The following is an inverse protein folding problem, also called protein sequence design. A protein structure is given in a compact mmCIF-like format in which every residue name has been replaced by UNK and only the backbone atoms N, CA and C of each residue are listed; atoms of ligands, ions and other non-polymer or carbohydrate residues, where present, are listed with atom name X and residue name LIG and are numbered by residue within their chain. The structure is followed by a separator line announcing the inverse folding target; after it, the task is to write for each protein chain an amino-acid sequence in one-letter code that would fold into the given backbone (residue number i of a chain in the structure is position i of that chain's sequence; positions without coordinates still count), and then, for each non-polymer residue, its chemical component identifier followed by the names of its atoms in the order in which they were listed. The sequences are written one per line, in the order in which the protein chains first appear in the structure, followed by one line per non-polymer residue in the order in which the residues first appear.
data_IF_323810516872
#
_entry.id   IF_323810516872
#
_cell.length_a   1.000
_cell.length_b   1.000
_cell.length_c   1.000
_cell.angle_alpha   90.00
_cell.angle_beta   90.00
_cell.angle_gamma   90.00
#
_symmetry.space_group_name_H-M   'P 1'
#
loop_
_entity.id
_entity.type
_entity.pdbx_description
1 polymer ?
#
# COMPACT_ATOMS: atom_id res chain seq x y z
N UNK A 1 69.92 6.52 15.48
CA UNK A 1 69.52 6.72 14.86
C UNK A 1 69.67 8.34 14.18
N UNK A 2 69.90 8.25 12.58
CA UNK A 2 70.68 9.44 12.16
C UNK A 2 69.67 10.48 12.24
N UNK A 3 69.89 11.78 12.28
CA UNK A 3 69.29 13.12 12.01
C UNK A 3 68.31 13.00 11.18
N UNK A 4 68.93 12.75 9.81
CA UNK A 4 68.05 12.22 8.70
C UNK A 4 66.36 11.74 9.02
N UNK A 5 67.08 10.43 9.29
CA UNK A 5 65.90 9.41 9.31
C UNK A 5 64.69 10.09 10.73
N UNK A 6 65.17 10.99 11.66
CA UNK A 6 64.56 11.58 12.14
C UNK A 6 63.86 12.65 11.38
N UNK A 7 64.47 13.68 10.75
CA UNK A 7 63.68 15.13 10.02
C UNK A 7 62.67 13.68 9.09
N UNK A 8 62.90 13.18 8.11
CA UNK A 8 62.22 12.33 7.09
C UNK A 8 60.64 12.25 8.33
N UNK A 9 60.61 11.61 8.82
CA UNK A 9 59.92 10.72 10.16
C UNK A 9 58.89 12.27 10.38
N UNK A 10 59.09 13.39 10.53
CA UNK A 10 58.56 14.87 10.61
C UNK A 10 58.21 15.12 9.88
N UNK A 11 58.81 15.15 8.23
CA UNK A 11 58.20 15.62 7.61
C UNK A 11 57.10 14.72 6.49
N UNK A 12 57.16 13.72 6.73
CA UNK A 12 55.96 12.89 6.78
C UNK A 12 54.74 13.11 7.31
N UNK A 13 54.96 13.38 8.70
CA UNK A 13 54.06 13.09 9.96
C UNK A 13 53.62 14.52 8.94
N UNK A 14 54.10 15.68 9.07
CA UNK A 14 53.41 17.15 8.76
C UNK A 14 52.82 16.71 7.44
N UNK A 15 53.21 15.61 6.33
CA UNK A 15 52.62 15.60 5.45
C UNK A 15 50.86 15.57 5.44
N UNK A 16 50.94 14.08 6.32
CA UNK A 16 49.76 13.50 6.88
C UNK A 16 48.94 14.40 7.14
N UNK A 17 48.91 15.07 8.54
CA UNK A 17 48.26 16.12 9.25
C UNK A 17 47.75 17.55 8.41
N UNK A 18 48.57 17.61 7.70
CA UNK A 18 48.56 18.78 6.61
C UNK A 18 46.95 18.11 5.40
N UNK A 19 47.38 17.05 5.02
CA UNK A 19 46.46 16.52 4.14
C UNK A 19 44.71 16.46 4.43
N UNK A 20 45.19 16.01 6.05
CA UNK A 20 44.05 15.83 7.09
C UNK A 20 43.47 17.36 7.10
N UNK A 21 44.16 18.12 7.85
CA UNK A 21 43.06 19.42 7.71
C UNK A 21 42.95 19.67 6.43
N UNK A 22 43.08 19.90 4.94
CA UNK A 22 42.58 20.12 4.14
C UNK A 22 41.50 19.47 3.81
N UNK A 23 41.44 18.47 3.79
CA UNK A 23 40.36 17.30 4.05
C UNK A 23 39.00 18.10 4.74
N UNK A 24 39.41 18.25 5.79
CA UNK A 24 38.27 19.09 6.75
C UNK A 24 38.01 20.16 6.20
N UNK A 25 38.47 20.87 5.94
CA UNK A 25 38.03 22.21 5.14
C UNK A 25 37.45 22.42 4.00
N UNK A 26 38.22 21.13 3.32
CA UNK A 26 37.02 20.97 1.68
C UNK A 26 35.70 20.46 2.05
N UNK A 27 35.70 19.71 3.18
CA UNK A 27 33.91 19.33 3.99
C UNK A 27 33.40 20.39 4.45
N UNK A 28 34.21 21.10 5.20
CA UNK A 28 33.22 22.67 5.43
C UNK A 28 33.11 23.19 4.51
N UNK A 29 33.83 23.15 3.24
CA UNK A 29 33.76 24.42 2.43
C UNK A 29 32.55 23.93 1.18
N UNK A 30 32.50 22.07 1.29
CA UNK A 30 31.35 21.93 0.34
C UNK A 30 30.07 21.82 1.21
N UNK A 31 30.07 22.25 2.82
CA UNK A 31 28.81 22.29 3.38
C UNK A 31 28.36 23.31 3.28
N UNK A 32 29.06 24.88 3.02
CA UNK A 32 28.70 26.26 2.80
C UNK A 32 28.33 26.27 1.20
N UNK A 33 28.38 25.35 0.54
CA UNK A 33 27.97 25.30 -0.73
C UNK A 33 26.27 25.02 -1.09
N UNK A 34 26.18 24.00 0.10
CA UNK A 34 25.05 23.13 0.02
C UNK A 34 23.66 24.34 1.16
N UNK A 35 24.50 25.22 1.73
CA UNK A 35 24.06 25.83 2.44
C UNK A 35 22.51 27.22 1.49
N UNK A 36 21.52 27.71 1.68
CA UNK A 36 20.73 28.47 1.22
C UNK A 36 21.23 29.62 1.49
N UNK A 37 20.91 30.55 0.30
CA UNK A 37 21.54 31.75 0.35
C UNK A 37 20.78 32.84 1.74
N UNK A 38 19.71 32.60 1.76
CA UNK A 38 18.88 33.00 2.90
C UNK A 38 19.02 32.89 4.52
N UNK A 39 19.81 31.98 4.34
CA UNK A 39 20.91 31.58 5.71
C UNK A 39 22.32 32.16 5.82
N UNK A 40 22.54 32.74 4.35
CA UNK A 40 24.26 32.82 4.30
C UNK A 40 23.61 35.01 4.57
N UNK A 41 24.64 35.30 5.42
CA UNK A 41 24.39 36.94 5.50
C UNK A 41 25.45 37.51 4.10
N UNK A 42 24.96 37.92 3.52
CA UNK A 42 25.93 38.32 2.21
C UNK A 42 27.17 39.28 2.05
N UNK A 43 27.28 39.69 3.24
CA UNK A 43 27.90 40.83 3.70
C UNK A 43 29.15 40.56 4.71
N UNK A 44 29.01 39.06 5.13
CA UNK A 44 29.79 38.59 6.73
C UNK A 44 30.41 37.40 5.57
N UNK A 45 31.80 37.30 5.36
CA UNK A 45 32.44 35.99 5.51
C UNK A 45 32.19 35.38 6.65
N UNK A 46 31.50 33.80 6.27
CA UNK A 46 31.01 33.01 7.39
C UNK A 46 32.29 32.30 7.55
N UNK A 47 32.69 32.14 9.18
CA UNK A 47 33.73 31.30 9.81
C UNK A 47 33.00 29.75 9.84
N UNK A 48 34.04 29.16 10.19
CA UNK A 48 33.99 27.67 9.71
C UNK A 48 32.39 27.34 10.98
N UNK A 49 32.88 27.58 12.49
CA UNK A 49 31.79 27.65 13.04
C UNK A 49 30.68 27.81 12.73
N UNK A 50 29.87 29.05 12.33
CA UNK A 50 28.63 29.57 11.64
C UNK A 50 28.23 28.53 10.54
N UNK A 51 29.41 27.98 9.57
CA UNK A 51 28.81 27.53 8.28
C UNK A 51 28.48 26.00 9.27
N UNK A 52 28.88 25.21 10.01
CA UNK A 52 29.00 24.02 10.83
C UNK A 52 27.60 23.69 11.32
N UNK A 53 27.32 25.49 11.83
CA UNK A 53 25.74 25.51 13.17
C UNK A 53 24.72 25.55 11.62
N UNK A 54 24.64 26.11 10.95
CA UNK A 54 24.03 26.49 9.74
C UNK A 54 23.24 24.92 9.35
N UNK A 55 24.35 24.48 8.85
CA UNK A 55 24.42 23.06 7.95
C UNK A 55 23.88 22.16 8.91
N UNK A 56 24.00 22.11 10.23
CA UNK A 56 23.02 21.33 11.21
C UNK A 56 21.77 21.60 11.12
N UNK A 57 21.53 22.86 11.41
CA UNK A 57 19.91 23.56 11.05
C UNK A 57 19.36 23.60 10.05
N UNK A 58 19.91 23.34 8.50
CA UNK A 58 19.28 23.32 7.69
C UNK A 58 19.04 21.49 7.13
N UNK A 59 20.17 20.50 7.42
CA UNK A 59 19.72 19.57 7.70
C UNK A 59 18.18 19.18 8.29
N UNK A 60 18.17 19.48 9.96
CA UNK A 60 17.12 19.42 10.34
C UNK A 60 15.77 19.58 9.84
N UNK A 61 15.99 21.35 8.98
CA UNK A 61 14.65 21.65 8.47
C UNK A 61 14.14 20.77 7.71
N UNK A 62 15.20 20.57 6.54
CA UNK A 62 14.59 19.33 5.94
C UNK A 62 14.45 18.26 5.63
N UNK A 63 14.80 17.78 7.12
CA UNK A 63 14.34 16.09 7.61
C UNK A 63 12.59 16.60 8.26
N UNK A 64 12.51 17.51 8.70
CA UNK A 64 10.94 18.06 9.15
C UNK A 64 10.14 18.19 7.93
N UNK A 65 11.06 18.69 7.01
CA UNK A 65 9.99 18.74 5.17
C UNK A 65 9.57 17.89 5.03
N UNK A 66 10.57 16.98 4.49
CA UNK A 66 10.54 15.63 4.34
C UNK A 66 9.26 14.81 5.24
N UNK A 67 9.45 14.69 6.51
CA UNK A 67 8.19 13.96 7.30
C UNK A 67 7.32 14.70 7.02
N UNK A 68 6.67 16.18 7.03
CA UNK A 68 5.70 16.47 6.54
C UNK A 68 5.26 16.16 5.30
N UNK A 69 5.91 16.61 4.18
CA UNK A 69 5.05 16.03 2.86
C UNK A 69 4.98 14.90 2.78
N UNK A 70 5.69 13.72 3.56
CA UNK A 70 4.88 12.56 4.03
C UNK A 70 4.38 12.27 4.60
N UNK A 71 3.40 12.75 5.05
CA UNK A 71 2.57 13.15 6.56
C UNK A 71 1.16 13.19 5.04
N UNK A 72 1.44 14.24 4.35
CA UNK A 72 0.33 15.13 3.32
C UNK A 72 0.01 14.40 2.67
N UNK A 73 1.41 13.36 1.55
CA UNK A 73 1.16 12.89 0.80
C UNK A 73 0.59 10.98 1.43
N UNK A 74 0.26 11.05 2.31
CA UNK A 74 0.11 10.00 2.76
C UNK A 74 -1.73 10.58 3.24
N UNK A 75 -1.94 11.27 3.78
CA UNK A 75 -3.13 12.17 3.94
C UNK A 75 -4.22 11.73 2.40
N UNK A 76 -3.64 12.54 1.55
CA UNK A 76 -4.04 12.67 0.25
C UNK A 76 -4.06 11.44 -0.62
N UNK A 77 -2.93 10.73 -0.30
CA UNK A 77 -3.44 8.82 -0.94
C UNK A 77 -4.34 8.48 -0.37
N UNK A 78 -5.10 8.79 0.86
CA UNK A 78 -6.32 8.48 1.78
C UNK A 78 -7.38 8.58 1.09
N UNK A 79 -7.43 10.00 1.11
CA UNK A 79 -8.78 10.56 0.49
C UNK A 79 -9.26 9.80 -0.89
N UNK A 80 -8.41 9.68 -1.77
CA UNK A 80 -9.49 8.65 -2.79
C UNK A 80 -9.98 7.16 -2.37
N UNK A 81 -9.20 6.84 -1.65
CA UNK A 81 -9.43 5.42 -1.61
C UNK A 81 -10.90 5.43 -0.30
N UNK A 82 -10.68 6.29 0.12
CA UNK A 82 -11.97 6.65 1.67
C UNK A 82 -13.46 6.57 0.37
N UNK A 83 -13.20 8.04 -0.64
CA UNK A 83 -14.02 8.40 -1.29
C UNK A 83 -14.70 7.46 -2.38
N UNK A 84 -13.53 6.38 -3.04
CA UNK A 84 -14.32 5.04 -3.33
C UNK A 84 -14.70 4.50 -2.84
N UNK A 85 -14.45 4.19 -1.48
CA UNK A 85 -15.36 2.80 -0.75
C UNK A 85 -16.95 3.39 -0.35
N UNK A 86 -16.87 4.69 0.08
CA UNK A 86 -18.07 5.52 -0.14
C UNK A 86 -18.77 5.43 -1.14
N UNK A 87 -18.56 5.30 -2.50
CA UNK A 87 -19.52 5.75 -3.93
C UNK A 87 -20.30 4.28 -3.91
N UNK A 88 -19.52 3.10 -3.87
CA UNK A 88 -20.14 1.92 -4.04
C UNK A 88 -21.41 1.08 -2.73
N UNK A 89 -22.38 1.44 -2.56
CA UNK A 89 -23.47 1.50 -2.12
C UNK A 89 -24.84 0.63 -3.42
N UNK A 90 -24.42 1.08 -4.82
CA UNK A 90 -25.10 0.52 -5.97
C UNK A 90 -25.00 -0.39 -6.74
N UNK A 91 -24.03 -1.25 -6.82
CA UNK A 91 -23.48 -2.14 -7.57
C UNK A 91 -24.70 -3.54 -6.51
N UNK A 92 -24.78 -3.33 -5.53
CA UNK A 92 -25.45 -4.76 -4.67
C UNK A 92 -26.80 -4.75 -5.00
N UNK A 93 -27.19 -3.87 -4.71
CA UNK A 93 -28.92 -3.69 -5.37
C UNK A 93 -29.42 -4.40 -6.73
N UNK A 94 -28.26 -4.18 -7.94
CA UNK A 94 -28.73 -4.38 -9.14
C UNK A 94 -28.34 -5.77 -9.54
N UNK A 95 -27.83 -6.80 -8.59
CA UNK A 95 -27.03 -7.86 -8.65
C UNK A 95 -28.61 -8.84 -8.30
N UNK A 96 -29.06 -8.26 -7.13
CA UNK A 96 -30.10 -9.16 -6.72
C UNK A 96 -31.53 -9.11 -7.49
N UNK A 97 -31.55 -8.42 -8.77
CA UNK A 97 -33.14 -8.44 -9.79
C UNK A 97 -32.47 -8.93 -10.49
N UNK A 98 -31.61 -9.56 -11.02
CA UNK A 98 -30.90 -10.54 -12.39
C UNK A 98 -31.20 -11.79 -11.85
N UNK A 99 -31.00 -12.32 -10.55
CA UNK A 99 -31.35 -13.73 -9.92
C UNK A 99 -32.93 -14.17 -9.87
N UNK A 100 -33.65 -14.13 -11.46
CA UNK A 100 -34.02 -14.89 -11.88
C UNK A 100 -35.43 -15.56 -11.15
N UNK A 101 -36.60 -14.63 -11.98
CA UNK A 101 -37.97 -15.87 -12.27
C UNK A 101 -37.98 -17.18 -12.79
N UNK A 102 -36.94 -18.02 -13.18
CA UNK A 102 -36.75 -19.24 -14.56
C UNK A 102 -37.15 -20.31 -13.69
N UNK A 103 -37.36 -19.99 -11.85
CA UNK A 103 -38.21 -21.33 -11.27
C UNK A 103 -39.23 -21.62 -11.89
N UNK A 104 -40.33 -20.70 -12.06
CA UNK A 104 -42.12 -20.46 -12.51
C UNK A 104 -42.28 -21.39 -13.93
N UNK A 105 -41.49 -20.82 -14.76
CA UNK A 105 -41.57 -21.39 -15.85
C UNK A 105 -41.02 -22.61 -16.16
N UNK A 106 -40.57 -23.42 -15.30
CA UNK A 106 -39.66 -25.04 -15.39
C UNK A 106 -41.17 -25.75 -14.70
N UNK A 107 -41.41 -24.76 -13.83
CA UNK A 107 -42.64 -25.78 -13.00
C UNK A 107 -43.95 -25.46 -14.08
N UNK A 108 -44.49 -24.83 -14.51
CA UNK A 108 -45.33 -24.56 -15.95
C UNK A 108 -45.38 -26.08 -16.95
N UNK A 109 -44.28 -26.24 -17.14
CA UNK A 109 -43.57 -26.66 -18.02
C UNK A 109 -44.05 -28.56 -17.61
N UNK A 110 -43.39 -28.65 -16.54
CA UNK A 110 -43.49 -30.11 -15.61
C UNK A 110 -45.38 -29.95 -15.49
N UNK A 111 -46.21 -29.36 -15.21
CA UNK A 111 -47.77 -28.68 -15.01
C UNK A 111 -48.39 -29.71 -16.28
N UNK A 112 -47.75 -28.98 -17.38
CA UNK A 112 -48.72 -29.35 -18.87
C UNK A 112 -48.70 -30.86 -19.29
N UNK A 113 -47.02 -31.30 -19.08
CA UNK A 113 -46.63 -32.79 -19.39
C UNK A 113 -47.68 -33.70 -18.41
N UNK A 114 -47.66 -33.04 -17.04
CA UNK A 114 -48.50 -34.05 -16.11
C UNK A 114 -49.97 -34.21 -16.47
N UNK A 115 -50.28 -33.15 -16.54
CA UNK A 115 -51.92 -33.26 -16.98
C UNK A 115 -52.49 -33.27 -18.24
N UNK A 116 -51.58 -34.02 -19.49
CA UNK A 116 -51.55 -34.73 -20.23
C UNK A 116 -51.81 -36.28 -20.09
N UNK A 117 -50.88 -36.90 -19.26
CA UNK A 117 -50.90 -38.13 -18.84
C UNK A 117 -52.13 -38.62 -17.97
N UNK A 118 -52.47 -37.61 -17.06
CA UNK A 118 -53.19 -38.05 -16.03
C UNK A 118 -54.64 -38.06 -16.50
N UNK A 119 -55.04 -37.29 -18.14
CA UNK A 119 -56.38 -37.79 -18.94
C UNK A 119 -57.00 -39.03 -19.14
N UNK A 120 -55.64 -40.40 -18.82
CA UNK A 120 -55.93 -41.34 -19.58
C UNK A 120 -56.43 -42.36 -18.29
N UNK A 121 -56.58 -42.02 -17.22
CA UNK A 121 -56.50 -43.01 -16.51
C UNK A 121 -57.50 -42.66 -15.00
N UNK A 122 -58.85 -42.90 -16.08
CA UNK A 122 -59.99 -43.03 -15.42
C UNK A 122 -61.37 -44.10 -15.89
N UNK A 123 -60.71 -45.33 -16.14
CA UNK A 123 -62.01 -45.99 -15.94
C UNK A 123 -62.09 -47.21 -15.44
N UNK A 124 -62.71 -47.92 -14.42
CA UNK A 124 -63.21 -49.18 -14.36
C UNK A 124 -62.51 -49.39 -13.28
N UNK A 125 -63.26 -50.13 -11.93
CA UNK A 125 -64.59 -50.45 -11.29
C UNK A 125 -64.59 -51.12 -10.08
N UNK A 126 -65.07 -50.91 -8.66
CA UNK A 126 -65.93 -52.18 -7.93
C UNK A 126 -65.14 -53.02 -7.56
N UNK A 127 -64.94 -52.83 -6.07
CA UNK A 127 -65.82 -54.10 -5.16
C UNK A 127 -65.11 -55.68 -5.42
N UNK A 128 -64.80 -56.38 -4.66
CA UNK A 128 -65.43 -56.64 -3.24
C UNK A 128 -64.43 -57.61 -2.93
N UNK A 129 -64.62 -58.13 -1.41
CA UNK A 129 -64.33 -58.96 -0.59
C UNK A 129 -63.29 -60.14 -0.76
N UNK A 130 -62.80 -60.90 0.53
CA UNK A 130 -62.72 -61.83 0.66
C UNK A 130 -60.86 -62.56 1.05
N UNK A 131 -60.87 -62.71 2.30
CA UNK A 131 -59.47 -63.27 2.41
C UNK A 131 -59.34 -64.57 2.62
N UNK A 132 -57.71 -64.86 2.49
CA UNK A 132 -57.26 -66.17 3.32
C UNK A 132 -55.74 -65.99 2.38
N UNK A 133 -54.89 -66.03 3.48
CA UNK A 133 -54.84 -67.04 5.20
C UNK A 133 -53.16 -67.79 4.07
N UNK A 134 -52.57 -68.30 5.15
CA UNK A 134 -51.71 -69.41 5.35
C UNK A 134 -50.26 -69.52 3.87
N UNK A 135 -49.17 -69.18 4.17
CA UNK A 135 -48.33 -70.12 5.32
C UNK A 135 -46.91 -71.04 4.50
N UNK A 136 -45.79 -70.63 5.00
CA UNK A 136 -45.22 -72.16 4.62
C UNK A 136 -43.96 -71.85 3.49
N UNK A 137 -43.01 -71.90 3.10
CA UNK A 137 -41.67 -72.88 3.94
C UNK A 137 -40.38 -71.84 4.05
#
# INVERSE_FOLDING_TARGET
MTYEKRRRRRESHNAVERRRRDNINDRIQDLYTLLPETMIDANTKPNKGIILKKSVDYIRQMQQLVHSLAQQIQELGGVPNHLMQQLDPQQQQQQQQQHSPTQQQQQQQASGLAAMLAGTASMNVARNDGGAGHGGM
#
